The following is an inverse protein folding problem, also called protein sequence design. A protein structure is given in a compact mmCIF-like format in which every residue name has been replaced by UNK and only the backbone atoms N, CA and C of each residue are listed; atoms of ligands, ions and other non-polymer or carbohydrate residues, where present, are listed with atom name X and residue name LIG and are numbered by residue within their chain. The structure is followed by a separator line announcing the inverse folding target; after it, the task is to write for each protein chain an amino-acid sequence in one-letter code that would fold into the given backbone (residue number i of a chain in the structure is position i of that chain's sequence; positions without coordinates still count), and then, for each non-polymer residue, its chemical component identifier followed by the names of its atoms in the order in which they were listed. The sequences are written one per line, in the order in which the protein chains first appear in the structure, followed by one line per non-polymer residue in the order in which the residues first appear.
data_IF_860804709924
#
_entry.id   IF_860804709924
#
_cell.length_a   1.000
_cell.length_b   1.000
_cell.length_c   1.000
_cell.angle_alpha   90.00
_cell.angle_beta   90.00
_cell.angle_gamma   90.00
#
_symmetry.space_group_name_H-M   'P 1'
#
loop_
_entity.id
_entity.type
_entity.pdbx_description
1 polymer ?
#
# COMPACT_ATOMS: atom_id res chain seq x y z
N UNK A 1 16.73 12.03 26.83
CA UNK A 1 15.41 12.99 25.40
C UNK A 1 16.51 13.77 25.63
N UNK A 2 16.11 13.67 23.90
CA UNK A 2 17.11 14.72 23.27
C UNK A 2 16.50 16.43 23.64
N UNK A 3 17.17 17.14 24.02
CA UNK A 3 16.67 18.43 24.41
C UNK A 3 15.89 19.17 23.44
N UNK A 4 16.25 18.81 22.31
CA UNK A 4 15.24 19.91 20.76
C UNK A 4 14.12 19.55 20.95
N UNK A 5 13.90 17.88 21.10
CA UNK A 5 12.17 17.43 20.98
C UNK A 5 11.44 17.64 22.04
N UNK A 6 12.02 17.86 23.59
CA UNK A 6 11.59 18.20 24.51
C UNK A 6 10.49 19.49 24.61
N UNK A 7 9.34 19.39 25.46
CA UNK A 7 8.56 20.12 25.20
C UNK A 7 7.91 19.67 26.39
N UNK A 8 7.55 21.13 27.10
CA UNK A 8 6.67 21.07 28.70
C UNK A 8 4.74 20.33 28.34
N UNK A 9 4.43 20.88 27.01
CA UNK A 9 3.48 20.53 26.54
C UNK A 9 3.76 19.14 25.67
N UNK A 10 3.06 18.11 25.77
CA UNK A 10 3.08 17.07 24.75
C UNK A 10 3.19 17.08 23.41
N UNK A 11 1.77 18.05 23.10
CA UNK A 11 1.38 18.65 21.57
C UNK A 11 2.89 18.89 21.14
N UNK A 12 3.30 19.98 21.76
CA UNK A 12 4.34 20.59 21.16
C UNK A 12 5.42 19.75 21.13
N UNK A 13 5.48 19.12 22.16
CA UNK A 13 6.81 17.70 21.84
C UNK A 13 6.70 16.83 20.57
N UNK A 14 5.50 16.21 20.42
CA UNK A 14 5.07 15.54 18.90
C UNK A 14 5.04 16.56 17.71
N UNK A 15 4.82 17.75 17.69
CA UNK A 15 5.22 18.17 16.41
C UNK A 15 6.71 18.82 16.39
N UNK A 16 7.56 18.69 17.46
CA UNK A 16 8.93 18.91 17.50
C UNK A 16 9.71 17.74 16.30
N UNK A 17 8.62 16.39 17.07
CA UNK A 17 9.47 15.11 17.18
C UNK A 17 8.81 14.34 15.47
N UNK A 18 7.61 14.72 14.93
CA UNK A 18 7.02 14.31 13.62
C UNK A 18 6.56 15.53 13.41
N UNK A 19 7.39 16.16 12.64
CA UNK A 19 6.62 17.49 11.96
C UNK A 19 5.67 17.75 10.91
N UNK A 20 4.92 18.16 10.61
CA UNK A 20 3.68 18.06 9.39
C UNK A 20 4.66 17.21 8.23
N UNK A 21 5.52 17.48 7.25
CA UNK A 21 6.43 16.62 6.61
C UNK A 21 6.26 15.55 6.89
N UNK A 22 6.31 14.82 8.18
CA UNK A 22 7.09 13.36 8.84
C UNK A 22 5.84 12.41 8.35
N UNK A 23 6.05 11.36 7.73
CA UNK A 23 5.51 10.59 6.87
C UNK A 23 5.51 9.29 7.30
N UNK A 24 5.22 8.78 8.67
CA UNK A 24 4.99 7.12 9.09
C UNK A 24 4.76 6.48 8.13
N UNK A 25 5.68 5.24 7.97
CA UNK A 25 5.40 3.96 7.44
C UNK A 25 4.80 3.26 8.25
N UNK A 26 3.12 3.11 8.05
CA UNK A 26 2.88 1.38 9.20
C UNK A 26 3.41 0.17 8.39
N UNK A 27 4.29 -0.90 9.88
CA UNK A 27 4.84 -1.92 9.22
C UNK A 27 3.27 -3.36 9.44
N UNK A 28 2.73 -3.90 8.10
CA UNK A 28 1.72 -4.67 8.53
C UNK A 28 2.58 -6.00 7.83
N UNK A 29 2.52 -6.83 9.40
CA UNK A 29 2.44 -8.38 8.94
C UNK A 29 1.58 -8.95 8.46
N UNK A 30 0.83 -8.96 8.51
CA UNK A 30 -0.55 -9.90 8.12
C UNK A 30 -0.91 -9.82 7.02
N UNK A 31 -0.52 -8.96 6.10
CA UNK A 31 -1.29 -8.77 4.61
C UNK A 31 -0.97 -9.95 3.72
N UNK A 32 -1.84 -10.55 3.02
CA UNK A 32 -1.34 -11.24 2.13
C UNK A 32 -1.17 -10.73 0.52
N UNK A 33 -0.17 -12.08 -0.09
CA UNK A 33 0.22 -11.81 -1.40
C UNK A 33 -1.17 -10.79 -2.49
N UNK A 34 -2.64 -11.71 -2.31
CA UNK A 34 -4.00 -11.70 -2.88
C UNK A 34 -4.46 -10.05 -2.87
N UNK A 35 -3.78 -9.80 -1.12
CA UNK A 35 -3.96 -8.12 -0.95
C UNK A 35 -3.50 -7.08 -1.80
N UNK A 36 -2.12 -7.29 -1.96
CA UNK A 36 -1.32 -6.35 -2.94
C UNK A 36 -1.32 -7.01 -4.30
N UNK A 37 -1.89 -7.87 -5.01
CA UNK A 37 -2.33 -7.84 -6.39
C UNK A 37 -3.62 -7.34 -6.44
N UNK A 38 -4.81 -7.27 -5.56
CA UNK A 38 -6.00 -6.38 -5.54
C UNK A 38 -5.48 -4.75 -5.39
N UNK A 39 -4.57 -4.33 -4.50
CA UNK A 39 -4.19 -2.97 -5.00
C UNK A 39 -3.81 -2.67 -6.28
N UNK A 40 -2.94 -3.77 -7.10
CA UNK A 40 -2.31 -3.34 -8.26
C UNK A 40 -3.64 -3.03 -9.50
N UNK A 41 -4.77 -4.13 -8.99
CA UNK A 41 -5.49 -3.94 -10.12
C UNK A 41 -6.94 -2.55 -9.56
N UNK A 42 -6.80 -2.43 -8.45
CA UNK A 42 -7.91 -1.62 -7.90
C UNK A 42 -7.15 -0.14 -8.84
N UNK A 43 -5.99 -0.23 -8.19
CA UNK A 43 -5.25 1.44 -9.00
C UNK A 43 -4.99 1.53 -10.23
N UNK A 44 -5.52 0.28 -11.46
CA UNK A 44 -5.01 0.37 -12.57
C UNK A 44 -3.40 0.74 -13.27
N UNK A 45 -2.79 0.03 -11.97
CA UNK A 45 -1.00 -0.17 -11.81
C UNK A 45 -0.70 -1.11 -12.66
N UNK A 46 -1.05 -2.14 -13.01
CA UNK A 46 -0.77 -3.31 -13.91
C UNK A 46 -1.67 -4.12 -14.84
N UNK A 47 -1.95 -4.68 -15.61
CA UNK A 47 -2.69 -5.74 -16.08
C UNK A 47 -1.84 -7.42 -16.31
N UNK A 48 -2.87 -7.75 -15.24
CA UNK A 48 -2.46 -9.51 -15.09
C UNK A 48 -3.48 -10.73 -16.01
N UNK A 49 -2.47 -11.26 -16.81
CA UNK A 49 -3.29 -12.44 -16.65
C UNK A 49 -3.03 -13.49 -15.99
N UNK A 50 -3.71 -14.81 -15.89
CA UNK A 50 -3.55 -15.96 -15.27
C UNK A 50 -3.96 -16.78 -16.30
N UNK A 51 -2.91 -17.95 -16.14
CA UNK A 51 -2.95 -19.36 -17.13
C UNK A 51 -3.31 -20.25 -16.08
N UNK A 52 -4.28 -20.88 -16.58
CA UNK A 52 -5.26 -21.88 -15.49
C UNK A 52 -4.21 -23.44 -16.13
N UNK A 53 -4.14 -24.55 -15.28
CA UNK A 53 -4.06 -26.00 -15.70
C UNK A 53 -5.08 -26.25 -16.21
N UNK A 54 -4.66 -26.67 -17.55
CA UNK A 54 -5.62 -27.61 -18.48
C UNK A 54 -6.45 -28.63 -17.55
N UNK A 55 -6.37 -29.36 -16.34
CA UNK A 55 -6.14 -30.10 -15.90
C UNK A 55 -7.51 -29.95 -14.19
N UNK A 56 -6.73 -28.45 -13.73
CA UNK A 56 -7.20 -28.12 -12.84
C UNK A 56 -7.26 -26.65 -12.67
N UNK A 57 -8.52 -25.87 -13.26
CA UNK A 57 -8.60 -24.51 -13.61
C UNK A 57 -8.86 -23.36 -12.44
N UNK A 58 -8.51 -24.40 -10.77
CA UNK A 58 -8.16 -23.60 -10.02
C UNK A 58 -6.92 -23.12 -9.70
N UNK A 59 -5.83 -24.18 -10.36
CA UNK A 59 -4.43 -23.44 -10.35
C UNK A 59 -4.26 -22.84 -11.51
N UNK A 60 -3.09 -21.73 -11.14
CA UNK A 60 -2.19 -20.66 -11.73
C UNK A 60 -1.01 -21.50 -12.42
N UNK A 61 -0.79 -21.85 -13.57
CA UNK A 61 0.20 -22.65 -14.24
C UNK A 61 1.67 -21.61 -14.03
N UNK A 62 1.27 -20.01 -14.93
CA UNK A 62 1.55 -18.60 -14.78
C UNK A 62 1.03 -17.99 -14.86
N UNK A 63 1.83 -16.86 -14.45
CA UNK A 63 0.97 -15.54 -14.78
C UNK A 63 1.75 -14.56 -15.81
N UNK A 64 1.14 -13.57 -16.39
CA UNK A 64 2.19 -12.67 -17.23
C UNK A 64 1.63 -11.49 -16.54
N UNK A 65 2.44 -10.18 -16.63
CA UNK A 65 2.26 -9.14 -15.88
C UNK A 65 2.59 -7.83 -16.31
N UNK A 66 1.88 -6.79 -17.12
CA UNK A 66 2.42 -5.43 -17.54
C UNK A 66 2.19 -4.66 -16.62
N UNK A 67 3.20 -3.75 -16.76
CA UNK A 67 3.37 -2.92 -15.64
C UNK A 67 2.59 -1.38 -16.56
N UNK A 68 1.38 -1.12 -15.96
CA UNK A 68 1.25 0.48 -16.72
C UNK A 68 1.54 1.75 -16.40
N UNK A 69 1.25 1.66 -14.75
CA UNK A 69 2.09 3.01 -14.14
C UNK A 69 2.44 2.59 -12.43
N UNK A 70 3.28 3.31 -12.18
CA UNK A 70 3.56 3.44 -10.98
C UNK A 70 3.29 5.05 -10.41
N UNK A 71 1.97 5.03 -9.22
CA UNK A 71 1.67 6.13 -8.53
C UNK A 71 3.10 6.50 -7.99
N UNK A 72 2.80 8.19 -7.82
CA UNK A 72 3.70 8.72 -6.82
C UNK A 72 2.66 9.21 -6.03
N UNK A 73 3.76 10.13 -5.43
CA UNK A 73 2.32 10.36 -3.60
C UNK A 73 1.73 11.55 -4.29
N UNK A 74 2.03 12.76 -5.30
CA UNK A 74 0.96 13.57 -5.79
C UNK A 74 -0.23 12.55 -6.20
N UNK A 75 0.02 11.43 -6.95
CA UNK A 75 -1.61 10.97 -7.93
C UNK A 75 -2.05 10.40 -6.72
N UNK A 76 -1.87 9.94 -5.26
CA UNK A 76 -2.45 9.09 -4.50
C UNK A 76 -3.42 9.91 -4.01
N UNK A 77 -2.89 11.22 -3.51
CA UNK A 77 -3.80 12.00 -2.60
C UNK A 77 -2.84 13.00 -1.80
N UNK A 78 -3.63 13.98 -1.09
CA UNK A 78 -3.02 15.11 0.09
C UNK A 78 -2.64 14.43 1.04
N UNK A 79 -3.34 13.43 2.07
CA UNK A 79 -2.83 12.25 2.98
C UNK A 79 -2.55 10.94 2.43
N UNK A 80 -1.44 10.85 2.24
CA UNK A 80 -0.68 9.40 2.00
C UNK A 80 -1.27 8.11 3.22
N UNK A 81 -1.67 8.74 4.42
CA UNK A 81 -2.20 7.82 5.29
C UNK A 81 -3.37 7.69 5.67
N UNK A 82 -4.27 8.23 4.25
CA UNK A 82 -5.95 8.07 4.23
C UNK A 82 -6.08 6.48 3.48
N UNK A 83 -6.88 6.00 3.90
CA UNK A 83 -7.20 5.17 2.62
C UNK A 83 -7.81 5.39 1.69
N UNK A 84 -7.68 5.14 0.42
CA UNK A 84 -8.82 4.13 -0.58
C UNK A 84 -9.19 3.18 -0.23
N UNK A 85 -10.62 3.42 -0.57
CA UNK A 85 -11.72 2.11 -0.82
C UNK A 85 -11.12 1.67 -1.45
N UNK A 86 -11.38 0.09 -2.15
CA UNK A 86 -11.24 -0.83 -3.23
C UNK A 86 -12.71 -0.43 -3.50
N UNK A 87 -12.54 -0.65 -5.15
CA UNK A 87 -14.19 -0.70 -6.12
C UNK A 87 -14.66 -1.66 -5.20
N UNK A 88 -14.06 -3.24 -4.94
CA UNK A 88 -15.12 -4.30 -5.30
C UNK A 88 -14.97 -4.82 -3.33
N UNK A 89 -15.27 -5.64 -2.67
CA UNK A 89 -15.40 -6.33 -0.97
C UNK A 89 -14.26 -6.87 -1.22
N UNK A 90 -13.04 -6.41 -0.31
CA UNK A 90 -12.00 -7.10 0.36
C UNK A 90 -11.77 -6.95 1.78
N UNK A 91 -11.15 -7.64 2.59
CA UNK A 91 -10.66 -8.04 3.88
C UNK A 91 -9.26 -7.46 3.97
N UNK A 92 -8.97 -6.74 4.52
CA UNK A 92 -9.31 -4.77 4.38
C UNK A 92 -10.11 -4.31 3.53
N UNK A 93 -10.84 -3.39 4.00
CA UNK A 93 -11.77 -2.84 3.05
C UNK A 93 -10.80 -1.89 2.00
N UNK A 94 -9.46 -1.15 2.40
CA UNK A 94 -9.03 -0.29 1.52
C UNK A 94 -7.28 -0.47 1.89
N UNK A 95 -6.71 0.64 1.31
CA UNK A 95 -5.19 0.71 1.06
C UNK A 95 -4.36 1.83 1.31
N UNK A 96 -3.50 1.96 2.14
CA UNK A 96 -2.96 3.13 2.03
C UNK A 96 -1.85 3.75 1.16
N UNK A 97 -0.83 4.82 0.88
CA UNK A 97 -0.20 4.68 0.06
C UNK A 97 1.32 3.96 0.20
N UNK A 98 1.03 3.88 1.61
CA UNK A 98 2.36 2.72 1.93
C UNK A 98 2.33 1.41 1.78
N UNK A 99 0.58 0.80 1.46
CA UNK A 99 0.51 -0.29 1.14
C UNK A 99 0.95 -0.43 -0.58
N UNK A 100 -0.02 0.52 -1.23
CA UNK A 100 1.07 0.56 -2.65
C UNK A 100 2.80 0.59 -2.98
N UNK A 101 3.12 1.10 -2.02
CA UNK A 101 4.44 0.87 -2.32
C UNK A 101 4.93 -0.50 -2.18
N UNK A 102 4.38 -1.05 -0.43
CA UNK A 102 5.13 -2.37 0.13
C UNK A 102 4.81 -3.47 -1.41
N UNK A 103 3.56 -3.05 -2.32
CA UNK A 103 3.64 -4.19 -3.60
C UNK A 103 4.34 -4.13 -3.95
N UNK A 104 5.04 -3.81 -4.80
CA UNK A 104 6.10 -3.31 -5.35
C UNK A 104 7.17 -4.49 -5.39
N UNK A 105 7.38 -4.63 -3.59
CA UNK A 105 8.22 -5.93 -3.36
C UNK A 105 7.99 -7.08 -2.46
N UNK A 106 6.50 -7.07 -2.58
CA UNK A 106 5.98 -8.27 -1.80
C UNK A 106 4.69 -9.06 -2.83
N UNK A 107 4.61 -8.00 -3.82
CA UNK A 107 3.75 -9.20 -5.13
C UNK A 107 4.71 -10.15 -5.89
N UNK A 108 6.04 -9.38 -5.88
CA UNK A 108 7.21 -9.88 -6.98
C UNK A 108 8.01 -10.97 -6.43
#
# INVERSE_FOLDING_TARGET
MELEYWDKNPFKATTKAFTPEFHFKPIANNKTRKFYEFILIDSNSVSIKHFKDPNDPLLNTHSTIQILKVLQPRHFGTNLNEYKIFFEPFDPIGYTYWDYMDVWTKFF
#
